data_IF_574727771965
#
_entry.id   IF_574727771965
#
_cell.length_a   1.000
_cell.length_b   1.000
_cell.length_c   1.000
_cell.angle_alpha   90.00
_cell.angle_beta   90.00
_cell.angle_gamma   90.00
#
_symmetry.space_group_name_H-M   'P 1'
#
loop_
_entity.id
_entity.type
_entity.pdbx_description
1 polymer ?
#
# COMPACT_ATOMS: atom_id res chain seq x y z
N UNK A 1 -3.06 14.42 1.58
CA UNK A 1 -3.42 13.51 -0.33
C UNK A 1 -2.77 14.72 -1.24
N UNK A 2 -2.41 15.75 -1.00
CA UNK A 2 -1.65 16.64 -2.30
C UNK A 2 -0.88 16.43 -2.78
N UNK A 3 0.17 15.64 -1.75
CA UNK A 3 1.99 15.84 -2.08
C UNK A 3 1.65 14.42 -2.85
N UNK A 4 0.81 13.10 -2.69
CA UNK A 4 1.10 12.12 -3.81
C UNK A 4 0.44 12.10 -4.95
N UNK A 5 -0.38 13.46 -4.94
CA UNK A 5 -1.65 13.68 -6.26
C UNK A 5 0.11 14.47 -7.29
N UNK A 6 1.11 14.61 -6.60
CA UNK A 6 1.49 15.45 -8.05
C UNK A 6 2.58 14.26 -8.09
N UNK A 7 3.14 13.14 -7.11
CA UNK A 7 4.21 12.06 -7.96
C UNK A 7 3.35 11.18 -8.97
N UNK A 8 2.03 10.92 -9.02
CA UNK A 8 1.65 9.80 -9.75
C UNK A 8 1.08 10.36 -11.31
N UNK A 9 1.68 11.63 -11.40
CA UNK A 9 1.89 12.52 -12.50
C UNK A 9 3.05 11.48 -13.38
N UNK A 10 4.04 11.06 -12.56
CA UNK A 10 4.99 10.51 -13.34
C UNK A 10 5.72 8.89 -12.76
N UNK A 11 4.68 8.26 -12.27
CA UNK A 11 4.95 7.31 -11.41
C UNK A 11 3.88 6.11 -11.75
N UNK A 12 4.40 4.99 -12.13
CA UNK A 12 3.43 3.81 -12.16
C UNK A 12 3.10 3.17 -11.39
N UNK A 13 4.18 3.02 -9.79
CA UNK A 13 4.45 2.15 -9.06
C UNK A 13 4.99 2.79 -7.65
N UNK A 14 4.10 2.52 -6.54
CA UNK A 14 4.26 3.17 -5.60
C UNK A 14 4.57 2.30 -4.18
N UNK A 15 5.89 2.77 -3.19
CA UNK A 15 5.84 1.80 -2.16
C UNK A 15 5.23 2.33 -0.76
N UNK A 16 4.27 1.67 0.34
CA UNK A 16 3.89 2.42 1.15
C UNK A 16 4.56 1.04 2.41
N UNK A 17 5.52 1.98 2.95
CA UNK A 17 6.37 1.28 4.30
C UNK A 17 5.50 1.70 5.47
N UNK A 18 5.51 0.73 6.12
CA UNK A 18 4.48 0.60 7.78
C UNK A 18 3.24 0.98 7.00
N UNK A 19 2.41 0.24 6.42
CA UNK A 19 1.03 0.28 5.80
C UNK A 19 0.04 0.14 7.34
N UNK A 20 0.52 -0.61 8.24
CA UNK A 20 -0.39 -0.89 9.26
C UNK A 20 -1.57 -1.87 8.69
N UNK A 21 -2.87 -1.35 9.36
CA UNK A 21 -3.98 -2.17 8.90
C UNK A 21 -4.42 -2.12 7.71
N UNK A 22 -3.62 -0.99 6.72
CA UNK A 22 -4.08 -1.14 5.75
C UNK A 22 -4.91 0.07 5.00
N UNK A 23 -5.73 0.64 5.89
CA UNK A 23 -6.57 1.82 5.79
C UNK A 23 -6.28 3.20 4.86
N UNK A 24 -5.36 3.10 4.79
CA UNK A 24 -4.39 3.93 3.92
C UNK A 24 -4.13 4.06 2.48
N UNK A 25 -3.52 2.28 2.28
CA UNK A 25 -3.43 1.45 1.22
C UNK A 25 -4.86 1.62 0.16
N UNK A 26 -5.66 1.40 0.71
CA UNK A 26 -7.15 1.15 -0.04
C UNK A 26 -7.52 2.70 -0.82
N UNK A 27 -7.25 3.67 0.40
CA UNK A 27 -7.44 4.95 0.22
C UNK A 27 -6.89 5.70 -0.91
N UNK A 28 -5.52 5.07 -0.87
CA UNK A 28 -4.55 5.82 -2.19
C UNK A 28 -5.03 5.14 -3.20
N UNK A 29 -4.92 3.44 -3.18
CA UNK A 29 -5.69 2.90 -4.56
C UNK A 29 -7.16 3.61 -5.31
N UNK A 30 -8.09 3.92 -4.54
CA UNK A 30 -9.13 4.65 -4.77
C UNK A 30 -8.75 5.81 -5.71
N UNK A 31 -8.11 6.73 -5.10
CA UNK A 31 -7.39 8.30 -4.94
C UNK A 31 -6.59 7.91 -6.12
N UNK A 32 -5.99 7.52 -6.93
CA UNK A 32 -4.90 7.27 -7.61
C UNK A 32 -4.69 5.89 -8.27
N UNK A 33 -5.94 5.48 -9.07
CA UNK A 33 -6.03 4.57 -10.17
C UNK A 33 -4.81 3.70 -11.01
N UNK A 34 -4.43 4.79 -11.60
CA UNK A 34 -3.18 4.68 -12.23
C UNK A 34 -1.41 4.38 -11.64
N UNK A 35 -1.76 4.30 -10.35
CA UNK A 35 -0.65 3.75 -9.31
C UNK A 35 -0.82 2.10 -8.89
N UNK A 36 -0.14 1.65 -9.44
CA UNK A 36 0.15 -0.25 -8.51
C UNK A 36 0.50 0.62 -7.22
N UNK A 37 0.24 0.15 -6.36
CA UNK A 37 0.28 0.00 -5.14
C UNK A 37 1.38 -1.35 -3.77
N UNK A 38 1.76 -1.31 -3.54
CA UNK A 38 2.84 -1.88 -3.33
C UNK A 38 3.05 -2.06 -1.46
N UNK A 39 1.82 -2.66 -0.43
CA UNK A 39 1.84 -2.11 1.06
C UNK A 39 2.83 -3.20 1.50
N UNK A 40 3.85 -2.50 2.47
CA UNK A 40 4.80 -3.57 3.51
C UNK A 40 4.35 -2.84 4.93
N UNK A 41 4.58 -4.70 5.59
CA UNK A 41 4.75 -4.23 7.18
C UNK A 41 5.36 -5.54 7.88
N UNK A 42 5.53 -4.88 8.92
CA UNK A 42 6.67 -6.04 9.59
C UNK A 42 6.00 -6.67 10.13
N UNK A 43 4.82 -6.93 10.76
CA UNK A 43 3.49 -7.46 11.96
C UNK A 43 2.83 -7.96 11.05
N UNK A 44 2.75 -9.62 10.38
CA UNK A 44 1.89 -10.48 10.01
C UNK A 44 0.15 -10.59 9.82
N UNK A 45 0.23 -10.08 11.55
CA UNK A 45 -1.88 -9.52 11.90
C UNK A 45 -1.95 -8.38 10.71
N UNK A 46 -1.04 -7.38 10.61
CA UNK A 46 -1.76 -6.37 10.19
C UNK A 46 -1.85 -6.87 8.19
N UNK A 47 -0.64 -8.29 7.52
CA UNK A 47 -0.83 -8.76 6.40
C UNK A 47 -2.39 -9.06 6.40
N UNK A 48 -2.72 -9.92 7.13
CA UNK A 48 -4.26 -10.77 7.34
C UNK A 48 -5.45 -9.39 7.17
N UNK A 49 -4.98 -8.32 7.90
CA UNK A 49 -5.90 -6.92 7.73
C UNK A 49 -6.11 -6.19 6.86
N UNK A 50 -4.71 -5.76 5.76
CA UNK A 50 -4.10 -5.66 4.64
C UNK A 50 -5.26 -6.10 3.57
N UNK A 51 -5.35 -7.50 3.59
CA UNK A 51 -5.70 -8.53 2.88
C UNK A 51 -7.18 -8.17 2.58
N UNK A 52 -8.07 -8.48 4.29
CA UNK A 52 -9.55 -7.58 4.33
C UNK A 52 -9.79 -6.69 3.46
N UNK A 53 -9.36 -5.79 3.83
CA UNK A 53 -8.89 -4.32 3.24
C UNK A 53 -8.99 -4.13 1.78
N UNK A 54 -8.23 -4.99 1.21
CA UNK A 54 -8.34 -5.30 -0.36
C UNK A 54 -9.11 -5.75 -0.88
N UNK A 55 -9.28 -7.02 -0.61
CA UNK A 55 -10.72 -7.94 -0.89
C UNK A 55 -12.14 -7.25 -0.82
N UNK A 56 -11.69 -6.25 0.32
CA UNK A 56 -13.58 -5.80 0.70
C UNK A 56 -13.30 -4.83 -0.47
N UNK A 57 -12.89 -3.71 -0.79
CA UNK A 57 -12.39 -2.67 -1.94
C UNK A 57 -12.58 -3.06 -2.96
N UNK A 58 -12.32 -4.05 -3.64
CA UNK A 58 -11.99 -5.07 -4.75
C UNK A 58 -10.96 -4.53 -5.28
N UNK A 59 -10.43 -3.44 -5.16
CA UNK A 59 -9.61 -2.63 -6.01
C UNK A 59 -8.19 -4.17 -6.75
N UNK A 60 -7.96 -3.82 -7.71
CA UNK A 60 -7.12 -4.54 -8.68
C UNK A 60 -5.93 -3.66 -8.61
N UNK A 61 -5.50 -2.54 -8.02
CA UNK A 61 -4.25 -1.82 -8.21
C UNK A 61 -3.36 -1.72 -7.10
N UNK A 62 -3.61 -2.80 -6.12
CA UNK A 62 -2.68 -2.63 -5.11
C UNK A 62 -2.45 -4.50 -4.83
N UNK A 63 -1.18 -4.45 -4.77
CA UNK A 63 -0.16 -5.73 -4.64
C UNK A 63 -0.68 -6.47 -3.40
N UNK A 64 -0.07 -7.65 -2.69
CA UNK A 64 -0.34 -8.58 -1.85
C UNK A 64 0.61 -7.94 -0.64
N UNK A 65 0.38 -7.43 0.52
CA UNK A 65 1.62 -7.11 1.50
C UNK A 65 2.66 -7.89 1.44
N UNK A 66 3.94 -7.49 1.76
CA UNK A 66 5.11 -8.48 2.15
C UNK A 66 6.01 -7.61 3.21
N UNK A 67 6.52 -8.69 3.98
CA UNK A 67 7.40 -8.05 5.15
C UNK A 67 8.55 -7.13 4.62
N UNK A 68 8.86 -6.11 5.10
CA UNK A 68 9.75 -5.24 4.60
C UNK A 68 9.90 -4.89 6.38
N UNK A 69 11.54 -4.76 6.43
CA UNK A 69 11.76 -4.36 8.06
C UNK A 69 12.62 -3.30 7.74
N UNK A 70 12.66 -1.72 7.41
CA UNK A 70 13.70 -0.41 7.11
C UNK A 70 14.45 -0.46 7.97
N UNK A 71 14.72 -0.74 8.93
CA UNK A 71 15.81 -0.76 10.57
C UNK A 71 16.43 -2.00 10.34
N UNK A 72 15.93 -2.95 9.25
CA UNK A 72 17.22 -4.12 9.08
C UNK A 72 19.01 -4.00 8.68
N UNK A 73 20.03 -4.26 9.63
CA UNK A 73 21.43 -3.14 9.05
C UNK A 73 21.50 -4.90 8.53
N UNK A 74 22.59 -4.79 7.44
CA UNK A 74 23.59 -5.76 7.45
C UNK A 74 24.55 -6.57 7.76
#
# INVERSE_FOLDING_TARGET
>A
MDICRAIASVASDALEIASGKGQHIVTFGLAMPNIHWHPSEIDLWCHASIKAYITESGLTNIAASFTLNAAQTE
#
